data_IF_443445559024
#
_entry.id   IF_443445559024
#
_cell.length_a   1.000
_cell.length_b   1.000
_cell.length_c   1.000
_cell.angle_alpha   90.00
_cell.angle_beta   90.00
_cell.angle_gamma   90.00
#
_symmetry.space_group_name_H-M   'P 1'
#
loop_
_entity.id
_entity.type
_entity.pdbx_description
1 polymer ?
#
# COMPACT_ATOMS: atom_id res chain seq x y z
N UNK A 1 -4.53 25.39 3.61
CA UNK A 1 -4.42 26.03 2.34
C UNK A 1 -5.40 24.92 1.33
N UNK A 2 -5.78 25.41 0.63
CA UNK A 2 -6.99 24.47 -0.19
C UNK A 2 -6.29 25.07 -1.59
N UNK A 3 -6.01 24.02 -2.29
CA UNK A 3 -5.75 24.57 -3.54
C UNK A 3 -6.46 23.39 -4.79
N UNK A 4 -6.86 23.31 -5.88
CA UNK A 4 -7.62 24.16 -6.26
C UNK A 4 -8.78 23.72 -7.32
N UNK A 5 -9.90 24.31 -7.64
CA UNK A 5 -10.91 23.77 -8.62
C UNK A 5 -10.85 23.91 -9.84
N UNK A 6 -10.53 23.05 -10.87
CA UNK A 6 -10.25 23.22 -12.24
C UNK A 6 -11.96 22.72 -13.20
N UNK A 7 -13.03 23.49 -12.90
CA UNK A 7 -13.98 23.17 -13.37
C UNK A 7 -14.19 23.96 -14.59
N UNK A 8 -13.40 23.77 -15.72
CA UNK A 8 -13.13 23.94 -17.39
C UNK A 8 -14.36 24.06 -18.13
N UNK A 9 -15.61 25.06 -17.42
CA UNK A 9 -16.81 25.04 -18.04
C UNK A 9 -16.51 26.19 -19.34
N UNK A 10 -16.15 25.91 -20.68
CA UNK A 10 -16.47 26.80 -21.93
C UNK A 10 -17.41 25.95 -22.27
N UNK A 11 -18.72 27.28 -22.63
CA UNK A 11 -19.80 27.19 -22.85
C UNK A 11 -19.43 28.37 -24.54
N UNK A 12 -20.41 27.47 -25.38
CA UNK A 12 -20.37 27.80 -26.52
C UNK A 12 -20.46 29.33 -26.65
N UNK A 13 -19.95 29.66 -28.28
CA UNK A 13 -20.02 30.72 -29.19
C UNK A 13 -20.60 30.27 -30.75
N UNK A 14 -21.62 29.73 -31.19
CA UNK A 14 -21.66 28.90 -32.69
C UNK A 14 -22.21 30.88 -33.20
N UNK A 15 -21.26 30.98 -33.76
CA UNK A 15 -21.41 32.27 -35.14
C UNK A 15 -22.22 31.54 -36.13
N UNK A 16 -23.47 31.98 -36.61
CA UNK A 16 -24.57 31.58 -37.36
C UNK A 16 -23.90 32.50 -38.63
N UNK A 17 -23.62 32.00 -39.83
CA UNK A 17 -23.23 32.49 -40.79
C UNK A 17 -23.06 31.66 -42.18
N UNK A 18 -23.89 32.08 -42.91
CA UNK A 18 -23.71 31.75 -44.93
C UNK A 18 -23.96 30.19 -44.73
N UNK A 19 -25.20 29.77 -45.67
CA UNK A 19 -25.67 28.87 -46.81
C UNK A 19 -24.58 28.33 -47.48
N UNK A 20 -23.65 27.32 -47.30
CA UNK A 20 -22.52 26.72 -48.44
C UNK A 20 -22.96 24.87 -47.89
N UNK A 21 -23.47 23.99 -49.02
CA UNK A 21 -23.43 23.08 -48.52
C UNK A 21 -22.18 21.96 -48.41
N UNK A 22 -20.95 22.31 -48.28
CA UNK A 22 -19.82 21.70 -47.42
C UNK A 22 -20.23 21.41 -46.23
N UNK A 23 -21.27 22.46 -45.45
CA UNK A 23 -21.36 22.74 -44.13
C UNK A 23 -21.87 21.31 -43.49
N UNK A 24 -22.63 20.14 -44.17
CA UNK A 24 -22.90 18.76 -43.18
C UNK A 24 -21.75 17.88 -43.16
N UNK A 25 -20.83 17.94 -44.07
CA UNK A 25 -20.27 16.78 -44.07
C UNK A 25 -18.74 17.37 -43.30
N UNK A 26 -18.36 18.58 -42.78
CA UNK A 26 -18.10 18.82 -42.23
C UNK A 26 -18.43 18.95 -40.76
N UNK A 27 -19.62 19.10 -40.72
CA UNK A 27 -20.52 18.45 -39.20
C UNK A 27 -20.70 17.33 -38.21
N UNK A 28 -20.73 16.43 -39.56
CA UNK A 28 -21.01 14.58 -39.18
C UNK A 28 -18.99 14.25 -38.76
N UNK A 29 -18.40 14.76 -39.83
CA UNK A 29 -17.13 14.44 -39.33
C UNK A 29 -16.73 14.84 -38.28
N UNK A 30 -16.71 16.32 -37.90
CA UNK A 30 -16.84 16.45 -36.40
C UNK A 30 -17.36 15.71 -35.18
N UNK A 31 -18.39 15.11 -35.61
CA UNK A 31 -19.09 14.91 -34.44
C UNK A 31 -18.84 13.22 -34.51
N UNK A 32 -18.24 12.41 -35.66
CA UNK A 32 -17.42 11.39 -35.69
C UNK A 32 -15.94 11.60 -34.87
N UNK A 33 -15.14 12.76 -35.23
CA UNK A 33 -14.13 12.86 -34.29
C UNK A 33 -14.40 13.14 -32.64
N UNK A 34 -15.41 13.87 -32.44
CA UNK A 34 -15.38 13.91 -30.88
C UNK A 34 -15.96 12.51 -30.76
N UNK A 35 -16.84 11.65 -31.05
CA UNK A 35 -17.27 10.47 -30.33
C UNK A 35 -16.08 9.34 -30.66
N UNK A 36 -15.23 9.46 -31.58
CA UNK A 36 -14.16 8.62 -30.99
C UNK A 36 -13.12 8.85 -30.39
N UNK A 37 -12.87 10.34 -30.38
CA UNK A 37 -11.86 10.78 -28.93
C UNK A 37 -12.59 10.72 -27.53
N UNK A 38 -13.48 10.64 -27.15
CA UNK A 38 -14.52 10.55 -26.20
C UNK A 38 -14.43 9.00 -26.15
N UNK A 39 -14.73 8.11 -26.83
CA UNK A 39 -14.08 6.69 -27.07
C UNK A 39 -12.88 6.01 -26.79
N UNK A 40 -11.87 6.82 -27.08
CA UNK A 40 -10.69 6.97 -26.91
C UNK A 40 -10.22 7.41 -25.42
N UNK A 41 -10.60 8.48 -24.42
CA UNK A 41 -10.56 8.44 -23.72
C UNK A 41 -11.25 7.59 -22.81
N UNK A 42 -12.45 7.32 -23.20
CA UNK A 42 -12.64 5.95 -21.92
C UNK A 42 -11.96 5.06 -21.96
N UNK A 43 -11.32 4.41 -23.48
CA UNK A 43 -10.32 3.52 -22.97
C UNK A 43 -9.40 3.68 -22.71
N UNK A 44 -8.38 4.84 -22.73
CA UNK A 44 -7.57 5.14 -22.40
C UNK A 44 -7.26 5.50 -20.16
N UNK A 45 -8.99 6.06 -20.28
CA UNK A 45 -8.74 5.72 -18.63
C UNK A 45 -9.12 4.52 -18.13
N UNK A 46 -10.02 3.29 -18.62
CA UNK A 46 -9.92 2.25 -18.56
C UNK A 46 -8.26 1.36 -18.33
N UNK A 47 -7.79 1.70 -18.85
CA UNK A 47 -6.28 0.55 -19.24
C UNK A 47 -5.70 1.35 -17.98
N UNK A 48 -5.46 2.78 -18.36
CA UNK A 48 -4.60 3.55 -16.92
C UNK A 48 -5.43 2.34 -15.50
N UNK A 49 -6.54 2.87 -15.33
CA UNK A 49 -7.41 2.23 -14.28
C UNK A 49 -7.08 0.86 -14.09
N UNK A 50 -6.52 -0.28 -14.76
CA UNK A 50 -6.21 -1.52 -14.92
C UNK A 50 -5.12 -1.57 -14.51
N UNK A 51 -4.02 -1.10 -15.28
CA UNK A 51 -2.74 -0.16 -14.75
C UNK A 51 -2.17 -0.34 -13.54
N UNK A 52 -2.84 1.23 -12.63
CA UNK A 52 -3.09 1.67 -11.78
C UNK A 52 -3.42 0.03 -10.53
N UNK A 53 -4.52 -0.61 -10.88
CA UNK A 53 -4.91 -1.91 -10.15
C UNK A 53 -3.42 -2.73 -9.75
N UNK A 54 -3.38 -3.51 -11.28
CA UNK A 54 -2.05 -4.32 -11.08
C UNK A 54 -0.72 -3.62 -10.46
N UNK A 55 -0.34 -2.40 -10.17
CA UNK A 55 0.87 -2.09 -9.87
C UNK A 55 0.25 -2.44 -8.20
N UNK A 56 -0.37 -1.40 -7.50
CA UNK A 56 -1.19 -1.64 -6.14
C UNK A 56 -0.75 -3.51 -5.90
N UNK A 57 -1.63 -4.17 -6.57
CA UNK A 57 -1.09 -5.93 -6.61
C UNK A 57 0.42 -6.16 -6.17
N UNK A 58 0.96 -5.82 -6.94
CA UNK A 58 2.22 -6.19 -7.05
C UNK A 58 3.10 -5.32 -6.08
N UNK A 59 2.55 -4.67 -5.79
CA UNK A 59 2.93 -3.73 -4.61
C UNK A 59 2.56 -4.55 -3.45
N UNK A 60 1.67 -4.93 -3.15
CA UNK A 60 1.24 -5.70 -1.75
C UNK A 60 1.76 -6.63 -1.73
N UNK A 61 1.88 -7.43 -2.75
CA UNK A 61 2.51 -8.79 -2.95
C UNK A 61 3.83 -8.78 -2.68
N UNK A 62 4.76 -7.57 -2.74
CA UNK A 62 6.12 -7.80 -2.50
C UNK A 62 6.15 -6.99 -0.94
N UNK A 63 5.46 -6.52 -0.35
CA UNK A 63 5.52 -5.68 0.73
C UNK A 63 5.05 -7.35 1.96
N UNK A 64 3.71 -7.60 1.22
CA UNK A 64 3.83 -8.95 2.27
C UNK A 64 4.61 -10.24 2.59
N UNK A 65 5.47 -10.47 1.12
CA UNK A 65 6.60 -11.29 1.37
C UNK A 65 7.80 -10.94 1.95
N UNK A 66 8.11 -9.48 1.50
CA UNK A 66 9.35 -8.76 2.89
C UNK A 66 8.59 -9.11 4.02
N UNK A 67 7.61 -8.51 4.55
CA UNK A 67 7.08 -8.54 5.63
C UNK A 67 6.90 -10.00 6.62
N UNK A 68 7.10 -10.78 5.99
CA UNK A 68 6.49 -12.32 5.89
C UNK A 68 8.27 -13.52 6.30
N UNK A 69 8.84 -12.47 5.75
CA UNK A 69 11.01 -12.80 5.74
C UNK A 69 11.13 -12.14 6.92
N UNK A 70 10.85 -10.83 7.15
CA UNK A 70 11.41 -10.23 8.61
C UNK A 70 10.56 -10.52 9.57
N UNK A 71 9.69 -11.35 9.77
CA UNK A 71 9.01 -11.95 10.66
C UNK A 71 9.51 -13.14 10.80
N UNK A 72 9.96 -14.13 10.36
CA UNK A 72 10.91 -15.37 10.01
C UNK A 72 12.13 -14.91 10.82
N UNK A 73 12.56 -14.04 10.61
CA UNK A 73 13.81 -13.63 10.89
C UNK A 73 14.02 -13.02 12.57
N UNK A 74 12.75 -12.52 12.67
CA UNK A 74 12.86 -11.90 13.92
C UNK A 74 12.64 -13.13 15.20
N UNK A 75 11.06 -13.96 14.21
CA UNK A 75 11.39 -15.60 15.00
C UNK A 75 12.32 -15.99 15.36
N UNK A 76 13.33 -15.86 14.28
CA UNK A 76 14.65 -16.73 14.47
C UNK A 76 15.57 -16.11 15.55
N UNK A 77 15.54 -14.59 15.56
CA UNK A 77 16.78 -14.43 16.89
C UNK A 77 16.05 -14.08 17.93
N UNK A 78 14.67 -14.21 18.04
CA UNK A 78 14.18 -14.65 19.36
C UNK A 78 13.97 -15.94 19.86
N UNK A 79 13.95 -17.14 18.98
CA UNK A 79 14.91 -18.45 19.39
C UNK A 79 16.07 -18.51 20.09
N UNK A 80 17.09 -17.71 19.08
CA UNK A 80 18.33 -17.94 19.76
C UNK A 80 18.79 -17.23 20.95
N UNK A 81 17.83 -16.08 20.96
CA UNK A 81 17.84 -15.31 22.80
C UNK A 81 17.22 -16.49 24.01
N UNK A 82 16.17 -16.96 23.61
CA UNK A 82 15.71 -18.29 24.16
C UNK A 82 16.93 -19.26 24.52
N UNK A 83 17.76 -19.92 23.83
CA UNK A 83 18.60 -20.40 23.37
C UNK A 83 19.50 -20.20 24.56
N UNK A 84 20.18 -19.13 24.19
CA UNK A 84 21.34 -18.53 25.17
C UNK A 84 21.09 -17.87 26.76
N UNK A 85 19.62 -17.48 26.69
CA UNK A 85 19.03 -17.12 28.03
C UNK A 85 19.23 -18.69 29.25
N UNK A 86 19.01 -19.55 28.52
CA UNK A 86 19.13 -21.50 29.15
C UNK A 86 20.63 -21.37 30.18
N UNK A 87 21.56 -20.62 29.87
CA UNK A 87 22.71 -20.32 30.18
C UNK A 87 23.45 -19.22 30.76
N UNK A 88 22.10 -18.33 31.17
CA UNK A 88 22.66 -17.20 31.54
C UNK A 88 22.11 -17.40 33.21
N UNK A 89 22.79 -16.24 33.78
CA UNK A 89 22.76 -16.17 35.29
C UNK A 89 21.70 -15.72 35.86
N UNK A 90 20.75 -15.70 36.94
CA UNK A 90 19.40 -15.63 37.75
C UNK A 90 18.99 -14.16 37.46
N UNK A 91 19.49 -13.30 37.77
CA UNK A 91 18.89 -11.74 37.72
C UNK A 91 19.43 -10.98 36.21
N UNK A 92 20.07 -11.76 35.61
CA UNK A 92 20.39 -11.41 34.16
C UNK A 92 18.92 -12.12 33.17
N UNK A 93 18.58 -13.41 34.00
CA UNK A 93 17.29 -14.34 33.09
C UNK A 93 16.02 -13.37 33.71
N UNK A 94 15.72 -12.57 34.93
CA UNK A 94 14.58 -12.26 35.32
C UNK A 94 14.33 -11.23 34.05
N UNK A 95 15.13 -9.94 33.87
CA UNK A 95 15.03 -9.17 33.35
C UNK A 95 14.72 -9.51 31.56
N UNK A 96 15.27 -10.42 30.81
CA UNK A 96 15.54 -10.89 29.48
C UNK A 96 14.29 -11.88 29.55
N UNK A 97 13.57 -12.67 30.63
CA UNK A 97 12.30 -13.08 29.99
C UNK A 97 11.55 -11.88 30.29
N UNK A 98 11.44 -11.24 30.75
CA UNK A 98 10.22 -10.24 30.55
C UNK A 98 10.33 -9.00 29.39
N UNK A 99 11.17 -8.78 29.21
CA UNK A 99 11.62 -7.91 27.32
C UNK A 99 11.32 -9.02 26.18
N UNK A 100 11.78 -10.42 26.69
CA UNK A 100 11.60 -11.54 25.38
C UNK A 100 10.55 -11.64 25.24
N UNK A 101 8.95 -12.03 26.50
CA UNK A 101 7.88 -12.07 25.97
C UNK A 101 7.22 -10.85 25.66
N UNK A 102 7.70 -9.60 26.00
CA UNK A 102 6.89 -8.50 25.71
C UNK A 102 7.01 -8.76 24.17
N UNK A 103 8.56 -8.68 23.69
CA UNK A 103 8.82 -8.95 21.82
C UNK A 103 8.08 -9.78 21.49
N UNK A 104 7.43 -11.34 21.64
CA UNK A 104 6.88 -12.23 21.57
C UNK A 104 5.38 -11.94 21.28
N UNK A 105 4.54 -11.28 22.27
CA UNK A 105 3.38 -10.32 22.48
C UNK A 105 3.55 -9.57 21.12
N UNK A 106 4.23 -8.75 20.53
CA UNK A 106 4.31 -7.90 19.82
C UNK A 106 4.51 -8.26 18.12
N UNK A 107 5.40 -9.48 18.42
CA UNK A 107 5.46 -10.12 16.97
C UNK A 107 4.19 -11.06 16.89
N UNK A 108 3.51 -11.87 17.82
CA UNK A 108 2.46 -11.61 17.20
C UNK A 108 1.10 -11.26 17.03
N UNK A 109 1.00 -9.98 17.38
CA UNK A 109 0.46 -8.74 17.10
C UNK A 109 0.80 -8.35 15.54
N UNK A 110 1.79 -8.56 14.42
CA UNK A 110 2.33 -8.26 13.85
C UNK A 110 1.78 -9.04 12.98
N UNK A 111 2.07 -10.75 13.05
CA UNK A 111 2.06 -11.64 12.44
C UNK A 111 0.07 -11.21 11.97
N UNK A 112 -0.59 -11.16 13.55
CA UNK A 112 -2.42 -10.80 13.32
C UNK A 112 -2.99 -9.96 12.14
N UNK A 113 -1.75 -8.38 12.28
CA UNK A 113 -2.22 -7.64 11.17
C UNK A 113 -1.41 -7.73 10.09
N UNK A 114 -0.74 -8.31 9.69
CA UNK A 114 -0.59 -8.44 8.18
C UNK A 114 -1.65 -9.52 7.77
N UNK A 115 -1.92 -10.75 8.52
CA UNK A 115 -3.03 -11.69 8.28
C UNK A 115 -4.23 -10.98 7.89
N UNK A 116 -4.53 -10.02 8.54
CA UNK A 116 -6.24 -9.09 8.99
C UNK A 116 -5.93 -7.98 7.63
N UNK A 117 -4.67 -7.45 7.25
CA UNK A 117 -4.69 -6.78 6.49
C UNK A 117 -4.48 -7.46 5.30
N UNK A 118 -3.85 -8.27 4.85
CA UNK A 118 -4.27 -9.47 3.67
C UNK A 118 -5.37 -10.01 3.40
N UNK A 119 -6.11 -10.30 4.32
CA UNK A 119 -7.69 -10.26 4.07
C UNK A 119 -8.98 -9.01 3.58
N UNK A 120 -8.39 -8.18 4.36
CA UNK A 120 -9.03 -6.76 3.71
C UNK A 120 -8.30 -6.10 2.42
N UNK A 121 -6.76 -6.64 2.20
CA UNK A 121 -6.47 -6.50 0.90
C UNK A 121 -7.34 -6.98 -0.30
N UNK A 122 -7.42 -8.57 -0.17
CA UNK A 122 -8.09 -9.51 -1.28
C UNK A 122 -9.61 -9.22 -1.59
N UNK A 123 -9.94 -8.73 -0.56
CA UNK A 123 -11.49 -7.98 -0.35
C UNK A 123 -12.05 -7.04 -1.16
N UNK A 124 -11.25 -6.35 -0.71
CA UNK A 124 -11.58 -4.84 -1.07
C UNK A 124 -10.93 -4.57 -2.53
N UNK A 125 -9.59 -5.20 -3.05
CA UNK A 125 -8.85 -4.71 -4.49
C UNK A 125 -9.67 -4.31 -5.41
N UNK A 126 -10.55 -4.96 -5.74
CA UNK A 126 -12.17 -4.79 -6.69
C UNK A 126 -12.22 -3.23 -6.46
N UNK A 127 -12.17 -2.54 -5.20
CA UNK A 127 -12.81 -1.12 -5.43
C UNK A 127 -11.89 -0.13 -5.58
N UNK A 128 -10.36 -0.75 -5.62
CA UNK A 128 -9.65 0.26 -6.06
C UNK A 128 -9.65 2.17 -6.07
N UNK A 129 -10.54 2.27 -4.94
CA UNK A 129 -10.88 3.43 -4.97
C UNK A 129 -9.53 4.49 -4.15
N UNK A 130 -9.33 5.41 -3.92
CA UNK A 130 -8.26 6.65 -3.04
C UNK A 130 -8.31 5.75 -1.47
N UNK A 131 -9.55 5.95 -1.06
CA UNK A 131 -9.51 5.35 0.36
C UNK A 131 -9.14 4.12 1.01
N UNK A 132 -9.24 3.30 0.19
CA UNK A 132 -8.76 2.10 -0.25
C UNK A 132 -7.11 2.21 -0.03
N UNK A 133 -6.02 2.55 -1.16
CA UNK A 133 -5.11 2.61 -1.21
C UNK A 133 -4.27 3.89 -0.57
N UNK A 134 -4.92 4.93 0.10
CA UNK A 134 -4.48 5.43 1.50
C UNK A 134 -4.00 4.20 2.58
N UNK A 135 -5.24 3.93 2.92
CA UNK A 135 -5.51 3.13 4.20
C UNK A 135 -4.41 2.13 3.81
N UNK A 136 -4.20 1.29 2.60
CA UNK A 136 -3.18 0.20 2.63
C UNK A 136 -1.86 0.52 2.89
N UNK A 137 -1.36 2.01 2.15
CA UNK A 137 -0.27 2.62 2.30
C UNK A 137 -0.35 3.40 3.78
N UNK A 138 -1.12 3.22 5.03
CA UNK A 138 -0.70 4.01 6.02
C UNK A 138 -0.44 2.72 6.60
N UNK A 139 -1.38 1.64 6.62
CA UNK A 139 -0.74 0.12 6.85
C UNK A 139 0.42 -0.28 6.65
N UNK A 140 1.03 -0.05 5.50
CA UNK A 140 2.24 -0.69 5.05
C UNK A 140 3.54 0.22 5.89
N UNK A 141 3.57 1.89 6.16
CA UNK A 141 4.57 3.03 6.80
C UNK A 141 4.32 2.38 8.47
N UNK A 142 3.09 1.98 8.86
CA UNK A 142 2.76 1.73 10.46
C UNK A 142 3.60 0.34 10.34
N UNK A 143 3.03 -0.87 9.93
CA UNK A 143 3.61 -1.98 9.85
C UNK A 143 5.07 -2.06 9.90
N UNK A 144 5.76 -1.40 8.88
CA UNK A 144 7.60 -1.34 9.01
C UNK A 144 8.24 -0.34 10.07
N UNK A 145 7.06 0.63 10.72
CA UNK A 145 7.54 1.22 11.46
C UNK A 145 7.43 0.19 12.91
N UNK A 146 7.04 -0.41 13.41
CA UNK A 146 7.06 -1.35 14.59
C UNK A 146 7.75 -2.15 14.26
N UNK A 147 7.99 -3.00 12.99
CA UNK A 147 8.93 -4.22 12.44
C UNK A 147 10.27 -4.00 13.27
N UNK A 148 10.50 -2.09 12.98
CA UNK A 148 12.17 -1.97 12.63
C UNK A 148 12.41 -1.48 14.69
N UNK A 149 11.17 -1.37 14.80
CA UNK A 149 11.29 -1.07 16.57
C UNK A 149 11.88 -2.37 17.32
N UNK A 150 10.67 -3.24 16.84
CA UNK A 150 10.60 -4.60 17.52
C UNK A 150 12.10 -5.00 17.24
N UNK A 151 12.67 -5.16 15.99
CA UNK A 151 13.93 -5.68 15.18
C UNK A 151 14.97 -4.78 16.21
N UNK A 152 14.90 -3.15 16.47
CA UNK A 152 15.91 -2.92 17.62
C UNK A 152 15.44 -3.41 19.54
N UNK A 153 14.63 -3.69 19.31
CA UNK A 153 14.51 -3.62 21.16
C UNK A 153 14.68 -5.14 20.90
N UNK A 154 14.91 -6.38 19.99
CA UNK A 154 15.28 -7.90 19.61
C UNK A 154 16.74 -7.53 20.13
N UNK A 155 17.67 -6.62 19.19
CA UNK A 155 18.83 -6.64 18.86
C UNK A 155 19.48 -5.94 20.32
N UNK A 156 18.75 -4.92 21.41
CA UNK A 156 19.35 -4.61 21.99
C UNK A 156 19.43 -5.83 23.50
N UNK A 157 18.57 -6.80 23.11
CA UNK A 157 18.71 -7.74 24.31
C UNK A 157 19.70 -8.48 23.76
N UNK A 158 20.34 -8.49 22.38
CA UNK A 158 21.37 -9.62 22.29
C UNK A 158 22.28 -8.67 22.85
N UNK A 159 22.74 -7.98 22.75
CA UNK A 159 23.90 -6.87 22.68
C UNK A 159 24.21 -7.25 24.47
N UNK A 160 23.43 -7.15 25.05
CA UNK A 160 24.23 -7.05 26.95
C UNK A 160 24.28 -9.05 27.48
N UNK A 161 24.15 -9.84 26.37
CA UNK A 161 24.21 -11.22 26.07
C UNK A 161 25.11 -12.09 25.95
N UNK A 162 26.14 -11.03 25.33
CA UNK A 162 27.74 -11.32 24.47
C UNK A 162 28.70 -11.08 25.68
N UNK A 163 28.68 -12.07 26.57
CA UNK A 163 30.09 -12.26 27.10
C UNK A 163 30.39 -14.18 26.90
#
# INVERSE_FOLDING_TARGET
MKNTLLALLMGTTILLGSCNKSSKKDLDDAKVNITEANQDLKEAAKDANAEAKQKTVAEWKTFKENSETAIKDLDAKVKQLEAKMAKADKKENERLKSNLSASREQLEDLKGRLRESDMEFSNNMEKSDQAFVDRNESFKREFKHDMDELGKAIEDLFKNNVK
#
